data_IF_235545635761
#
_entry.id   IF_235545635761
#
_cell.length_a   1.000
_cell.length_b   1.000
_cell.length_c   1.000
_cell.angle_alpha   90.00
_cell.angle_beta   90.00
_cell.angle_gamma   90.00
#
_symmetry.space_group_name_H-M   'P 1'
#
loop_
_entity.id
_entity.type
_entity.pdbx_description
1 polymer ?
#
# COMPACT_ATOMS: atom_id res chain seq x y z
N UNK A 1 4.68 6.77 1.06
CA UNK A 1 2.90 6.55 0.46
C UNK A 1 2.75 6.57 -0.90
N UNK A 2 2.66 5.43 -1.98
CA UNK A 2 2.37 5.64 -3.68
C UNK A 2 0.29 5.49 -3.20
N UNK A 3 -0.04 6.59 -3.75
CA UNK A 3 -1.04 7.21 -3.85
C UNK A 3 -1.70 8.41 -2.98
N UNK A 4 -2.23 9.75 -3.30
CA UNK A 4 -2.47 10.58 -2.81
C UNK A 4 -4.24 11.04 -2.87
N UNK A 5 -5.27 9.93 -2.99
CA UNK A 5 -6.57 10.12 -3.35
C UNK A 5 -7.26 10.33 -1.85
N UNK A 6 -7.05 10.20 -1.03
CA UNK A 6 -7.27 10.16 0.29
C UNK A 6 -6.28 10.86 1.33
N UNK A 7 -6.36 12.13 1.43
CA UNK A 7 -5.95 13.15 2.62
C UNK A 7 -6.38 13.00 3.90
N UNK A 8 -7.74 12.86 3.96
CA UNK A 8 -7.88 12.72 5.37
C UNK A 8 -7.32 11.11 6.31
N UNK A 9 -6.64 10.34 5.53
CA UNK A 9 -5.83 8.97 5.71
C UNK A 9 -4.20 9.48 5.90
N UNK A 10 -3.86 10.18 4.74
CA UNK A 10 -2.24 10.80 5.05
C UNK A 10 -2.11 11.29 6.22
N UNK A 11 -3.27 12.45 6.61
CA UNK A 11 -3.74 13.65 7.89
C UNK A 11 -3.41 12.61 9.02
N UNK A 12 -4.30 11.75 8.87
CA UNK A 12 -4.90 10.76 10.17
C UNK A 12 -3.37 9.96 10.37
N UNK A 13 -2.54 9.69 9.20
CA UNK A 13 -1.25 8.40 9.71
C UNK A 13 -0.17 9.76 10.05
N UNK A 14 -0.40 11.16 10.23
CA UNK A 14 0.77 12.21 10.78
C UNK A 14 0.44 12.59 11.59
N UNK A 15 -1.11 12.70 12.02
CA UNK A 15 -1.77 12.66 13.40
C UNK A 15 -1.09 11.68 14.23
N UNK A 16 -1.45 10.83 14.41
CA UNK A 16 -1.20 9.63 15.04
C UNK A 16 0.82 9.01 15.00
N UNK A 17 1.18 9.64 14.12
CA UNK A 17 3.03 9.19 14.22
C UNK A 17 3.48 10.48 14.01
N UNK A 18 3.86 11.26 15.27
CA UNK A 18 4.09 12.72 15.52
C UNK A 18 5.42 12.61 14.45
N UNK A 19 6.42 12.03 14.92
CA UNK A 19 7.64 11.88 14.24
C UNK A 19 8.13 11.53 12.87
N UNK A 20 6.80 10.95 12.00
CA UNK A 20 6.74 10.71 10.81
C UNK A 20 7.10 11.46 10.05
N UNK A 21 7.58 11.27 8.98
CA UNK A 21 7.94 12.13 7.44
C UNK A 21 7.28 11.41 6.38
N UNK A 22 6.50 11.59 5.76
CA UNK A 22 6.15 11.20 4.76
C UNK A 22 5.85 11.79 3.28
N UNK A 23 6.48 10.95 2.42
CA UNK A 23 6.66 11.20 0.53
C UNK A 23 5.30 10.48 0.72
N UNK A 24 4.55 11.21 -0.50
CA UNK A 24 3.46 11.11 -1.18
C UNK A 24 4.12 10.80 -2.88
N UNK A 25 3.62 9.24 -3.53
CA UNK A 25 4.48 9.85 -4.70
C UNK A 25 3.07 9.60 -5.59
N UNK A 26 2.11 9.99 -6.54
CA UNK A 26 1.37 9.61 -7.50
C UNK A 26 1.61 10.36 -8.86
N UNK A 27 1.39 10.08 -9.77
CA UNK A 27 1.21 10.26 -11.14
C UNK A 27 0.33 11.38 -11.41
N UNK A 28 -0.28 11.57 -10.91
CA UNK A 28 -1.39 12.69 -11.73
C UNK A 28 -1.07 14.01 -10.45
N UNK A 29 -0.44 14.82 -11.18
CA UNK A 29 -0.22 16.10 -10.78
C UNK A 29 -1.52 17.33 -10.30
N UNK A 30 -3.05 16.97 -10.48
CA UNK A 30 -4.09 17.40 -10.00
C UNK A 30 -4.01 16.71 -8.83
N UNK A 31 -3.96 15.54 -8.53
CA UNK A 31 -3.94 14.59 -7.15
C UNK A 31 -3.04 15.23 -5.89
N UNK A 32 -1.90 15.25 -6.62
CA UNK A 32 -0.46 15.78 -5.96
C UNK A 32 -0.87 17.49 -5.27
N UNK A 33 -1.32 18.45 -6.24
CA UNK A 33 -1.44 19.92 -6.21
C UNK A 33 -2.46 19.90 -5.18
N UNK A 34 -3.34 18.71 -5.69
CA UNK A 34 -5.01 18.91 -3.92
C UNK A 34 -4.55 18.88 -2.65
N UNK A 35 -4.00 17.23 -2.77
CA UNK A 35 -3.35 16.74 -1.52
C UNK A 35 -2.30 17.55 -0.96
N UNK A 36 -0.98 18.01 -1.65
CA UNK A 36 -0.24 19.45 -1.40
C UNK A 36 -1.20 20.80 -0.43
N UNK A 37 -2.20 21.44 -1.04
CA UNK A 37 -2.87 22.38 -0.91
C UNK A 37 -3.49 21.96 0.57
N UNK A 38 -3.49 20.69 1.05
CA UNK A 38 -4.76 20.46 2.50
C UNK A 38 -2.89 20.26 3.53
N UNK A 39 -2.35 19.36 2.84
CA UNK A 39 -1.17 19.11 4.17
C UNK A 39 -0.76 19.58 3.80
N UNK A 40 -0.10 20.44 3.57
CA UNK A 40 1.33 21.26 3.64
C UNK A 40 1.50 22.65 4.25
N UNK A 41 0.03 23.30 4.44
CA UNK A 41 -0.36 24.26 5.23
C UNK A 41 0.02 23.15 7.02
N UNK A 42 -0.79 22.19 7.50
CA UNK A 42 -0.51 21.99 8.53
C UNK A 42 0.29 21.03 8.78
N UNK A 43 1.26 20.41 7.95
CA UNK A 43 2.43 19.47 8.10
C UNK A 43 3.80 19.70 7.81
N UNK A 44 3.59 21.00 7.04
CA UNK A 44 5.12 21.75 6.73
C UNK A 44 6.13 20.78 6.26
N UNK A 45 7.00 20.94 6.80
CA UNK A 45 8.38 20.12 5.87
C UNK A 45 8.01 17.99 6.10
N UNK A 46 7.16 17.80 7.06
CA UNK A 46 6.78 16.84 7.36
C UNK A 46 6.44 15.50 6.13
N UNK A 47 5.36 16.50 5.02
CA UNK A 47 5.12 16.35 3.74
C UNK A 47 5.61 16.88 2.74
N UNK A 48 6.26 15.76 2.01
CA UNK A 48 6.41 15.80 0.47
C UNK A 48 5.87 15.33 -0.68
N UNK A 49 6.28 15.80 -1.67
CA UNK A 49 5.36 15.35 -2.82
C UNK A 49 6.28 15.20 -4.18
N UNK A 50 5.94 13.97 -4.64
CA UNK A 50 6.83 13.62 -6.01
C UNK A 50 6.12 13.11 -6.80
N UNK A 51 5.80 14.05 -8.36
CA UNK A 51 5.23 12.96 -9.51
C UNK A 51 5.90 12.35 -9.88
N UNK A 52 5.76 10.83 -9.95
CA UNK A 52 6.19 9.88 -10.41
C UNK A 52 6.39 8.62 -10.73
N UNK A 53 5.91 7.60 -11.09
CA UNK A 53 5.58 5.82 -11.66
C UNK A 53 6.20 5.44 -10.27
N UNK A 54 5.07 4.67 -9.45
CA UNK A 54 5.59 3.90 -8.02
C UNK A 54 6.77 3.29 -8.60
N UNK A 55 6.58 2.40 -9.50
CA UNK A 55 7.92 1.72 -9.76
C UNK A 55 9.30 1.92 -10.00
N UNK A 56 8.94 3.05 -10.59
CA UNK A 56 10.34 4.21 -11.48
C UNK A 56 10.95 4.65 -9.79
N UNK A 57 9.77 5.57 -8.88
CA UNK A 57 10.26 5.38 -7.86
C UNK A 57 11.56 4.94 -6.98
N UNK A 58 10.76 3.82 -7.19
CA UNK A 58 11.59 2.89 -6.14
C UNK A 58 12.75 2.32 -6.59
N UNK A 59 12.96 1.65 -7.69
CA UNK A 59 14.52 1.59 -8.93
C UNK A 59 15.08 2.84 -8.50
N UNK A 60 14.63 3.72 -8.73
CA UNK A 60 15.79 4.76 -9.54
C UNK A 60 15.90 5.73 -8.44
N UNK A 61 14.88 6.14 -8.09
CA UNK A 61 14.82 7.46 -7.19
C UNK A 61 15.04 7.63 -5.78
N UNK A 62 14.62 6.69 -5.17
CA UNK A 62 14.48 6.25 -3.46
C UNK A 62 16.06 5.44 -3.41
N UNK A 63 16.59 6.08 -2.36
CA UNK A 63 18.06 5.29 -1.83
C UNK A 63 17.59 3.71 -1.31
N UNK A 64 18.21 3.02 -1.04
CA UNK A 64 18.30 1.61 -0.42
C UNK A 64 17.77 1.74 0.71
N UNK A 65 17.10 1.09 1.62
CA UNK A 65 16.79 1.13 2.94
C UNK A 65 16.40 2.34 3.59
N UNK A 66 16.18 3.14 2.56
CA UNK A 66 15.78 4.68 2.99
C UNK A 66 14.14 4.55 3.78
N UNK A 67 13.47 3.31 3.53
CA UNK A 67 11.71 4.13 4.05
C UNK A 67 11.62 2.68 4.95
N UNK A 68 11.19 2.99 6.20
CA UNK A 68 10.73 2.45 7.52
C UNK A 68 9.54 2.20 7.21
N UNK A 69 8.03 2.47 6.17
CA UNK A 69 6.90 1.86 5.92
C UNK A 69 6.76 2.51 4.56
N UNK A 70 6.50 1.27 3.51
CA UNK A 70 5.45 1.62 2.42
C UNK A 70 4.47 1.50 2.34
N UNK A 71 3.47 2.54 2.02
CA UNK A 71 2.24 2.63 2.07
C UNK A 71 1.45 2.62 0.46
N UNK A 72 0.49 2.11 0.32
CA UNK A 72 -0.01 1.70 -0.76
C UNK A 72 -1.95 1.71 -0.28
N UNK A 73 -2.60 2.91 -0.11
CA UNK A 73 -3.73 2.70 0.26
C UNK A 73 -4.82 2.77 -0.38
N UNK A 74 -6.01 1.84 -0.87
CA UNK A 74 -6.99 1.52 -1.34
C UNK A 74 -6.57 1.49 -2.68
N UNK A 75 -5.85 0.79 -3.67
CA UNK A 75 -5.23 0.67 -4.94
C UNK A 75 -6.67 0.70 -5.94
N UNK A 76 -6.29 1.26 -7.10
CA UNK A 76 -7.29 0.85 -7.88
C UNK A 76 -7.24 -0.49 -8.56
N UNK A 77 -8.47 -0.72 -8.72
CA UNK A 77 -9.04 -2.38 -9.22
C UNK A 77 -8.59 -2.73 -10.33
N UNK A 78 -9.02 -1.90 -11.10
CA UNK A 78 -8.74 -2.19 -12.73
C UNK A 78 -9.36 -3.26 -12.79
N UNK A 79 -11.14 -3.69 -12.94
CA UNK A 79 -11.54 -4.69 -12.52
C UNK A 79 -11.34 -5.48 -14.48
N UNK A 80 -11.28 -4.85 -15.69
CA UNK A 80 -11.20 -5.38 -16.55
C UNK A 80 -9.57 -6.08 -17.27
N UNK A 81 -9.66 -6.79 -17.91
CA UNK A 81 -8.56 -7.44 -18.66
C UNK A 81 -7.97 -6.53 -19.74
N UNK A 82 -8.29 -5.15 -19.86
CA UNK A 82 -8.01 -4.30 -20.84
C UNK A 82 -7.76 -3.09 -20.17
N UNK A 83 -7.91 -3.13 -18.71
CA UNK A 83 -7.38 -2.26 -17.80
C UNK A 83 -6.32 -2.42 -16.85
N UNK A 84 -6.13 -3.47 -16.89
CA UNK A 84 -5.41 -4.45 -16.10
C UNK A 84 -4.00 -4.27 -15.85
N UNK A 85 -3.46 -3.71 -16.88
CA UNK A 85 -2.01 -3.34 -16.55
C UNK A 85 -1.63 -2.15 -16.18
N UNK A 86 -2.68 -1.59 -15.42
CA UNK A 86 -2.65 -0.26 -14.79
C UNK A 86 -2.64 -0.98 -13.20
N UNK A 87 -3.08 -1.61 -13.02
CA UNK A 87 -2.71 -2.40 -11.36
C UNK A 87 -1.40 -2.04 -10.56
N UNK A 88 -1.40 -1.41 -9.69
CA UNK A 88 -0.71 -0.82 -9.01
C UNK A 88 0.37 -2.27 -8.25
N UNK A 89 -0.34 -2.85 -7.60
CA UNK A 89 -0.05 -3.93 -6.68
C UNK A 89 0.26 -5.28 -7.62
N UNK A 90 1.94 -5.11 -7.95
CA UNK A 90 2.03 -6.39 -8.94
C UNK A 90 3.02 -6.96 -8.22
N UNK A 91 3.64 -8.27 -8.63
CA UNK A 91 4.90 -8.88 -7.66
C UNK A 91 6.06 -7.87 -8.11
N UNK A 92 5.95 -7.41 -9.35
CA UNK A 92 7.40 -6.60 -10.20
C UNK A 92 7.67 -5.22 -8.80
N UNK A 93 6.25 -4.79 -8.38
CA UNK A 93 6.13 -3.14 -7.95
C UNK A 93 6.49 -3.76 -6.39
N UNK A 94 6.21 -5.07 -6.00
CA UNK A 94 6.39 -5.33 -4.92
C UNK A 94 8.09 -5.89 -4.60
N UNK A 95 8.85 -6.45 -5.23
CA UNK A 95 9.58 -6.63 -5.43
C UNK A 95 10.45 -5.52 -5.38
N UNK A 96 10.25 -4.25 -6.30
CA UNK A 96 10.81 -3.02 -6.25
C UNK A 96 11.58 -2.15 -4.54
N UNK A 97 9.42 -2.67 -3.83
CA UNK A 97 9.50 -2.23 -2.87
C UNK A 97 11.02 -2.63 -1.67
N UNK A 98 11.10 -4.20 -1.83
CA UNK A 98 12.32 -4.74 -1.92
C UNK A 98 13.33 -3.60 -1.26
N UNK A 99 13.90 -3.12 -2.48
CA UNK A 99 15.11 -2.05 -2.04
C UNK A 99 15.06 -0.89 -1.08
N UNK A 100 13.58 -0.51 -1.58
CA UNK A 100 13.87 0.87 -0.10
C UNK A 100 13.63 0.44 1.06
N UNK A 101 12.58 -0.28 1.34
CA UNK A 101 12.34 -0.88 2.82
C UNK A 101 13.60 -1.45 3.66
N UNK A 102 13.57 -0.43 4.48
CA UNK A 102 14.64 -1.14 5.85
C UNK A 102 14.17 -2.24 6.29
N UNK A 103 15.10 -2.88 7.26
CA UNK A 103 15.00 -4.57 7.67
C UNK A 103 13.93 -3.88 8.74
N UNK A 104 13.52 -5.00 9.80
CA UNK A 104 12.56 -4.86 10.18
C UNK A 104 14.07 -5.27 11.45
N UNK A 105 13.84 -4.57 12.90
CA UNK A 105 14.95 -4.72 13.82
C UNK A 105 14.21 -5.71 14.96
N UNK A 106 12.93 -6.16 15.51
CA UNK A 106 12.25 -6.69 15.84
C UNK A 106 11.04 -7.64 15.13
N UNK A 107 10.45 -8.80 16.09
CA UNK A 107 8.59 -8.75 15.82
C UNK A 107 7.77 -7.78 15.99
N UNK A 108 7.93 -7.06 16.94
CA UNK A 108 6.93 -6.42 17.30
C UNK A 108 7.35 -4.73 15.97
N UNK A 109 8.44 -4.31 15.55
CA UNK A 109 8.89 -3.40 15.02
C UNK A 109 7.82 -4.03 13.57
N UNK A 110 7.06 -2.27 13.44
CA UNK A 110 5.92 -2.34 12.34
C UNK A 110 6.69 -0.98 10.74
N UNK A 111 8.03 -1.83 10.59
CA UNK A 111 8.47 -1.14 9.38
C UNK A 111 8.42 -2.18 8.27
N UNK A 112 7.97 -2.10 6.96
CA UNK A 112 7.66 -2.71 5.75
C UNK A 112 6.90 -2.27 4.98
N UNK A 113 5.87 -2.83 4.77
CA UNK A 113 4.69 -2.84 3.53
C UNK A 113 3.04 -2.97 4.17
N UNK A 114 2.64 -2.05 3.86
CA UNK A 114 0.80 -1.93 4.20
C UNK A 114 0.14 -1.53 2.73
N UNK A 115 -0.78 -2.72 2.23
CA UNK A 115 -2.39 -2.41 2.11
C UNK A 115 -3.31 -2.67 2.20
N UNK A 116 -4.36 -2.13 1.82
CA UNK A 116 -5.86 -2.14 2.37
C UNK A 116 -6.50 -2.01 0.94
N UNK A 117 -7.93 -2.97 1.20
CA UNK A 117 -8.88 -3.01 -0.18
C UNK A 117 -9.89 -3.15 0.38
N UNK A 118 -11.14 -2.56 0.12
CA UNK A 118 -12.21 -2.85 -0.01
C UNK A 118 -13.03 -4.20 -0.99
N UNK A 119 -12.46 -4.61 -1.58
CA UNK A 119 -12.33 -5.48 -3.03
C UNK A 119 -11.97 -7.11 -2.88
N UNK A 120 -12.74 -7.90 -1.54
CA UNK A 120 -12.10 -9.53 -1.91
C UNK A 120 -11.24 -9.82 -3.44
N UNK A 121 -11.73 -9.84 -4.77
CA UNK A 121 -11.35 -10.01 -5.59
C UNK A 121 -10.03 -9.18 -6.06
N UNK A 122 -10.07 -8.08 -5.06
CA UNK A 122 -8.47 -7.22 -5.56
C UNK A 122 -7.68 -7.77 -4.58
N UNK A 123 -8.15 -8.52 -3.30
CA UNK A 123 -7.13 -8.53 -2.07
C UNK A 123 -6.39 -10.13 -2.21
N UNK A 124 -7.46 -10.78 -3.17
CA UNK A 124 -6.97 -12.02 -3.31
C UNK A 124 -6.24 -12.11 -4.41
N UNK A 125 -5.91 -11.01 -5.49
CA UNK A 125 -5.26 -10.64 -6.85
C UNK A 125 -3.81 -10.56 -5.78
N UNK A 126 -3.92 -9.42 -4.84
CA UNK A 126 -2.90 -8.83 -4.25
C UNK A 126 -2.04 -9.47 -3.50
N UNK A 127 -2.87 -10.34 -2.49
CA UNK A 127 -2.53 -11.85 -1.91
C UNK A 127 -1.59 -12.92 -2.58
N UNK A 128 -1.84 -13.22 -4.34
CA UNK A 128 -1.05 -14.14 -5.47
C UNK A 128 -0.29 -13.00 -5.50
N UNK A 129 0.00 -11.57 -5.65
CA UNK A 129 1.43 -10.91 -6.43
C UNK A 129 2.32 -10.94 -4.83
N UNK A 130 2.28 -10.95 -4.22
CA UNK A 130 2.66 -11.16 -2.77
C UNK A 130 3.30 -12.07 -2.49
N UNK A 131 2.57 -13.60 -2.73
CA UNK A 131 3.13 -14.74 -2.74
C UNK A 131 4.24 -15.27 -3.89
N UNK A 132 4.28 -14.40 -5.06
CA UNK A 132 4.84 -14.66 -6.11
C UNK A 132 6.31 -13.60 -6.02
N UNK A 133 6.30 -12.58 -4.94
CA UNK A 133 7.80 -12.09 -5.33
C UNK A 133 8.29 -12.50 -3.92
N UNK A 134 7.96 -13.47 -3.29
CA UNK A 134 8.97 -14.37 -2.29
C UNK A 134 10.20 -13.60 -1.82
N UNK A 135 10.26 -12.11 -2.24
CA UNK A 135 11.38 -11.75 -1.15
C UNK A 135 10.97 -10.60 -0.58
N UNK A 136 9.80 -10.55 -0.19
CA UNK A 136 8.91 -10.08 0.90
C UNK A 136 8.38 -11.16 1.57
N UNK A 137 8.57 -11.20 2.75
CA UNK A 137 7.86 -12.48 3.57
C UNK A 137 6.46 -11.79 4.32
N UNK A 138 5.46 -12.05 3.65
CA UNK A 138 3.96 -12.00 3.90
C UNK A 138 3.69 -12.20 5.28
N UNK A 139 2.94 -11.23 5.75
CA UNK A 139 2.19 -11.23 7.04
C UNK A 139 1.03 -12.08 6.62
N UNK A 140 1.03 -13.13 6.42
CA UNK A 140 -0.86 -13.53 5.56
C UNK A 140 -1.71 -14.67 6.83
N UNK A 141 -0.02 -14.98 7.44
CA UNK A 141 -0.74 -15.58 9.07
C UNK A 141 -0.55 -14.87 10.46
N UNK A 142 -0.43 -13.92 10.25
CA UNK A 142 -0.74 -12.98 11.62
C UNK A 142 -1.13 -12.10 11.97
N UNK A 143 -2.38 -11.65 11.82
CA UNK A 143 -3.20 -10.39 11.93
C UNK A 143 -2.15 -9.24 11.87
N UNK A 144 -2.64 -8.49 10.68
CA UNK A 144 -1.60 -7.07 10.48
C UNK A 144 -2.29 -5.98 11.09
N UNK A 145 -2.98 -6.62 11.75
CA UNK A 145 -3.85 -5.31 12.63
C UNK A 145 -2.87 -5.32 13.93
N UNK A 146 -2.23 -6.34 14.21
CA UNK A 146 -1.77 -6.28 15.94
C UNK A 146 -0.80 -5.64 15.07
N UNK A 147 0.18 -5.92 13.97
CA UNK A 147 1.56 -4.98 13.92
C UNK A 147 2.24 -4.05 13.14
N UNK A 148 0.95 -3.14 12.71
CA UNK A 148 0.65 -2.28 11.94
C UNK A 148 -0.86 -1.26 11.95
N UNK A 149 -0.79 -1.80 12.96
CA UNK A 149 -2.33 -0.94 13.69
C UNK A 149 -2.00 0.55 13.20
N UNK A 150 -1.16 1.14 13.66
CA UNK A 150 -0.93 2.39 13.67
C UNK A 150 -0.90 3.01 11.98
N UNK A 151 -0.96 2.22 11.05
CA UNK A 151 -0.88 2.55 9.86
C UNK A 151 -1.60 2.03 9.28
N UNK A 152 -2.56 1.17 9.51
CA UNK A 152 -4.34 0.34 9.36
C UNK A 152 -5.75 1.35 9.80
N UNK A 153 -6.28 1.61 8.54
CA UNK A 153 -7.60 2.75 9.13
C UNK A 153 -8.75 1.69 9.97
N UNK A 154 -8.61 2.25 11.29
CA UNK A 154 -9.52 1.83 12.33
C UNK A 154 -11.06 1.84 11.73
N UNK A 155 -11.83 0.75 11.82
CA UNK A 155 -12.98 0.25 11.28
C UNK A 155 -13.38 0.74 12.79
N UNK A 156 -14.32 2.13 12.56
CA UNK A 156 -15.22 2.22 14.03
C UNK A 156 -16.48 1.81 14.45
N UNK A 157 -15.95 0.63 15.11
CA UNK A 157 -17.36 0.61 16.21
C UNK A 157 -17.93 1.34 16.65
N UNK A 158 -19.01 1.97 16.54
CA UNK A 158 -19.26 2.73 17.59
C UNK A 158 -19.72 1.92 18.63
N UNK A 159 -19.45 1.32 19.84
CA UNK A 159 -19.88 0.86 20.72
C UNK A 159 -21.26 1.82 21.75
N UNK A 160 -21.64 3.03 21.18
CA UNK A 160 -22.26 4.05 22.35
C UNK A 160 -23.70 4.34 21.16
N UNK A 161 -24.48 3.89 21.94
CA UNK A 161 -26.17 4.05 21.50
C UNK A 161 -26.74 3.30 20.53
N UNK A 162 -28.33 2.89 21.19
CA UNK A 162 -29.21 2.21 20.46
C UNK A 162 -29.27 2.65 18.61
N UNK A 163 -28.70 3.30 18.07
CA UNK A 163 -28.51 3.45 16.31
C UNK A 163 -27.58 2.89 15.91
N UNK A 164 -27.58 2.34 14.89
CA UNK A 164 -27.43 1.17 13.69
C UNK A 164 -25.85 1.88 13.64
N UNK A 165 -25.22 1.22 13.81
CA UNK A 165 -23.57 0.90 13.68
C UNK A 165 -23.21 2.19 11.99
N UNK A 166 -22.92 3.10 12.54
CA UNK A 166 -22.49 4.08 11.27
C UNK A 166 -21.47 3.72 11.06
N UNK A 167 -21.49 3.28 9.49
CA UNK A 167 -19.94 2.53 8.95
C UNK A 167 -19.27 4.27 8.71
N UNK A 168 -18.40 4.03 8.95
CA UNK A 168 -17.15 5.49 8.77
C UNK A 168 -16.69 4.80 7.58
N UNK A 169 -17.03 5.09 6.04
CA UNK A 169 -15.94 4.84 5.43
C UNK A 169 -14.85 5.93 5.75
N UNK A 170 -13.29 5.41 5.48
CA UNK A 170 -12.21 5.98 5.43
C UNK A 170 -11.66 6.55 4.30
N UNK A 171 -12.14 6.05 2.82
CA UNK A 171 -11.91 6.62 1.58
C UNK A 171 -12.94 6.90 0.74
N UNK A 172 -13.04 8.03 -0.30
CA UNK A 172 -13.70 8.65 -0.64
C UNK A 172 -14.49 7.20 -1.67
N UNK A 173 -13.51 6.21 -2.54
CA UNK A 173 -14.57 5.39 -3.11
C UNK A 173 -14.62 4.25 -2.38
N UNK A 174 -14.55 3.97 -0.96
CA UNK A 174 -14.61 3.17 -0.11
C UNK A 174 -16.57 2.15 -0.43
N UNK A 175 -16.58 1.31 -0.87
CA UNK A 175 -17.75 0.40 -0.94
C UNK A 175 -18.10 0.17 -0.35
N UNK A 176 -17.39 -0.96 0.35
CA UNK A 176 -17.74 -1.99 1.58
C UNK A 176 -17.00 -1.32 2.67
N UNK A 177 -18.02 -1.07 4.29
CA UNK A 177 -16.83 -0.78 5.52
C UNK A 177 -15.98 -1.34 5.74
N UNK A 178 -15.96 -2.93 5.37
CA UNK A 178 -14.53 -3.61 5.93
C UNK A 178 -13.75 -3.53 4.61
N UNK A 179 -12.37 -3.36 5.17
CA UNK A 179 -11.39 -3.24 4.68
C UNK A 179 -10.47 -4.61 5.06
N UNK A 180 -10.03 -5.08 3.87
CA UNK A 180 -8.97 -6.47 3.95
C UNK A 180 -7.81 -5.49 3.58
N UNK A 181 -7.25 -6.09 4.79
CA UNK A 181 -5.48 -5.24 4.79
C UNK A 181 -4.12 -6.33 4.56
N UNK A 182 -3.58 -5.64 4.07
CA UNK A 182 -1.88 -7.10 3.45
C UNK A 182 -1.11 -6.60 4.05
N UNK A 183 -0.45 -6.93 5.14
CA UNK A 183 1.08 -6.44 5.21
C UNK A 183 2.63 -7.28 4.88
N UNK A 184 3.62 -7.16 4.60
CA UNK A 184 4.59 -7.72 4.79
C UNK A 184 5.91 -6.96 4.61
N UNK A 185 6.67 -7.53 5.25
CA UNK A 185 8.22 -7.18 5.23
C UNK A 185 9.38 -7.73 4.66
N UNK A 186 10.40 -6.57 5.01
CA UNK A 186 11.63 -7.02 4.39
C UNK A 186 12.67 -8.58 4.94
N UNK A 187 12.80 -9.26 4.49
CA UNK A 187 13.50 -10.05 5.19
C UNK A 187 15.33 -10.04 5.53
N UNK A 188 15.58 -10.96 6.30
CA UNK A 188 17.25 -10.71 6.58
C UNK A 188 17.88 -10.89 4.85
N UNK A 189 18.55 -9.69 4.61
CA UNK A 189 19.19 -9.39 3.02
C UNK A 189 19.09 -10.69 2.05
N UNK A 190 18.57 -10.05 0.67
CA UNK A 190 18.03 -10.81 -0.23
C UNK A 190 19.88 -10.76 -1.13
N UNK A 191 19.71 -11.70 -1.74
CA UNK A 191 20.82 -12.40 -2.74
C UNK A 191 21.19 -10.85 -3.34
N UNK A 192 22.58 -11.15 -4.06
CA UNK A 192 22.83 -10.68 -5.26
C UNK A 192 21.87 -10.69 -6.88
N UNK A 193 21.94 -11.71 -7.11
CA UNK A 193 21.15 -12.41 -8.24
C UNK A 193 19.23 -11.66 -7.87
N UNK A 194 18.93 -11.87 -6.89
CA UNK A 194 17.75 -11.91 -6.79
C UNK A 194 17.60 -10.11 -7.00
N UNK A 195 18.53 -9.60 -5.93
CA UNK A 195 19.15 -7.83 -6.41
C UNK A 195 18.72 -7.08 -7.73
N UNK A 196 19.60 -8.23 -8.54
CA UNK A 196 20.21 -7.81 -10.24
C UNK A 196 18.71 -8.21 -10.86
N UNK A 197 18.34 -9.27 -10.33
CA UNK A 197 16.85 -9.43 -11.06
C UNK A 197 15.62 -8.85 -10.86
N UNK A 198 15.68 -7.87 -10.14
CA UNK A 198 14.67 -6.51 -9.52
C UNK A 198 15.03 -5.27 -10.42
N UNK A 199 16.41 -4.88 -10.36
CA UNK A 199 16.80 -3.86 -11.69
C UNK A 199 16.46 -4.37 -12.80
N UNK A 200 16.48 -5.58 -13.32
CA UNK A 200 16.22 -6.04 -14.65
C UNK A 200 14.74 -5.72 -14.72
N UNK A 201 13.82 -5.43 -13.88
CA UNK A 201 11.86 -5.13 -14.02
C UNK A 201 11.93 -4.21 -15.32
N UNK A 202 11.45 -4.26 -16.63
CA UNK A 202 10.86 -3.64 -17.36
C UNK A 202 9.62 -2.92 -17.06
N UNK A 203 9.01 -1.63 -17.63
CA UNK A 203 8.56 -1.11 -17.43
C UNK A 203 7.35 -1.55 -18.28
N UNK A 204 7.11 -2.79 -19.04
CA UNK A 204 6.59 -3.98 -19.98
C UNK A 204 5.22 -3.70 -19.45
N UNK A 205 3.69 -2.77 -19.91
CA UNK A 205 2.68 -3.44 -19.58
C UNK A 205 2.46 -4.89 -19.86
N UNK A 206 1.79 -5.22 -18.02
CA UNK A 206 1.87 -6.76 -17.97
C UNK A 206 0.24 -6.69 -18.03
N UNK A 207 -0.57 -7.67 -19.00
CA UNK A 207 -1.93 -7.40 -18.57
C UNK A 207 -2.18 -8.72 -17.83
N UNK A 208 -2.93 -8.86 -16.65
CA UNK A 208 -3.37 -9.10 -15.84
C UNK A 208 -4.95 -9.69 -16.18
N UNK A 209 -5.61 -11.21 -15.30
CA UNK A 209 -6.71 -11.60 -15.81
C UNK A 209 -7.47 -11.02 -14.89
N UNK A 210 -8.96 -10.64 -15.87
CA UNK A 210 -10.10 -10.25 -15.14
C UNK A 210 -9.91 -10.21 -13.07
N UNK A 211 -10.15 -9.04 -12.28
CA UNK A 211 -10.92 -9.67 -11.23
C UNK A 211 -12.03 -10.49 -10.83
N UNK A 212 -12.32 -10.59 -11.97
CA UNK A 212 -14.32 -11.44 -11.74
C UNK A 212 -13.94 -12.99 -11.48
N UNK A 213 -12.70 -13.49 -11.88
CA UNK A 213 -12.00 -14.92 -12.04
C UNK A 213 -11.38 -15.19 -10.48
N UNK A 214 -11.40 -14.02 -9.57
CA UNK A 214 -10.94 -14.23 -8.47
C UNK A 214 -11.94 -14.17 -7.42
N UNK A 215 -13.23 -14.22 -7.88
CA UNK A 215 -14.77 -14.04 -7.14
C UNK A 215 -15.29 -15.64 -6.59
N UNK A 216 -14.96 -16.44 -7.38
CA UNK A 216 -15.12 -17.59 -7.38
C UNK A 216 -14.12 -19.00 -6.30
N UNK A 217 -12.99 -18.54 -5.66
CA UNK A 217 -12.07 -19.83 -5.28
C UNK A 217 -12.58 -19.75 -3.74
N UNK A 218 -13.27 -18.87 -3.06
CA UNK A 218 -13.46 -18.78 -1.76
C UNK A 218 -14.79 -19.87 -1.10
N UNK A 219 -14.78 -21.13 -1.39
CA UNK A 219 -15.46 -21.96 -1.44
C UNK A 219 -15.09 -23.34 -0.83
N UNK A 220 -13.71 -23.55 -0.47
CA UNK A 220 -13.35 -24.72 0.29
C UNK A 220 -13.31 -24.88 1.38
#
# INVERSE_FOLDING_TARGET
>A
MFGCKSTDYIKRSLENNPTTSVLVVDHSLKALSNASAVLFPEFGTRVAFLRSDPMFTCLHILPSESTDVAIVPMPTPFRSQSSSHRRLFTCGFVCALHLILKKRESVGDDRGFVTFTDSQPLASFMLEQLDESKLIVPWKQKNPSNTFSSWIPKQSVSDDDESEPQVVKNFPKQRFPDLIALAAAKPEVASKQAIDLIYSYDYKRRHYNPLDQYSEESGV
#
